data_IF_963876335195
#
_entry.id   IF_963876335195
#
_cell.length_a   1.000
_cell.length_b   1.000
_cell.length_c   1.000
_cell.angle_alpha   90.00
_cell.angle_beta   90.00
_cell.angle_gamma   90.00
#
_symmetry.space_group_name_H-M   'P 1'
#
loop_
_entity.id
_entity.type
_entity.pdbx_description
1 polymer ?
#
# COMPACT_ATOMS: atom_id res chain seq x y z
N UNK A 1 18.82 -30.89 -14.57
CA UNK A 1 17.55 -30.05 -14.80
C UNK A 1 16.22 -29.95 -13.69
N UNK A 2 16.34 -31.05 -12.27
CA UNK A 2 15.67 -30.76 -11.65
C UNK A 2 16.37 -30.00 -10.51
N UNK A 3 16.80 -29.66 -10.16
CA UNK A 3 17.78 -28.17 -9.60
C UNK A 3 17.82 -27.48 -10.17
N UNK A 4 17.87 -26.72 -11.11
CA UNK A 4 17.75 -25.59 -11.74
C UNK A 4 16.13 -25.10 -11.51
N UNK A 5 15.19 -26.25 -11.87
CA UNK A 5 13.69 -25.72 -11.18
C UNK A 5 13.47 -25.65 -9.96
N UNK A 6 13.99 -26.73 -9.28
CA UNK A 6 13.43 -26.28 -7.44
C UNK A 6 13.86 -24.81 -6.74
N UNK A 7 15.24 -24.74 -7.60
CA UNK A 7 15.90 -23.57 -6.96
C UNK A 7 15.30 -21.86 -7.71
N UNK A 8 14.49 -22.35 -8.93
CA UNK A 8 13.52 -20.95 -9.45
C UNK A 8 12.22 -21.04 -8.85
N UNK A 9 11.67 -22.38 -8.35
CA UNK A 9 10.62 -21.97 -7.33
C UNK A 9 11.01 -21.73 -6.28
N UNK A 10 11.93 -22.22 -5.49
CA UNK A 10 11.79 -21.17 -4.11
C UNK A 10 12.33 -20.03 -4.22
N UNK A 11 13.19 -19.41 -4.92
CA UNK A 11 13.50 -18.30 -5.27
C UNK A 11 12.17 -17.10 -5.63
N UNK A 12 10.87 -17.75 -6.73
CA UNK A 12 9.78 -17.28 -6.56
C UNK A 12 9.08 -17.63 -5.23
N UNK A 13 8.87 -18.74 -4.32
CA UNK A 13 8.48 -18.30 -3.48
C UNK A 13 8.78 -17.63 -2.34
N UNK A 14 9.85 -17.43 -2.33
CA UNK A 14 10.18 -16.19 -1.06
C UNK A 14 10.18 -14.85 -1.24
N UNK A 15 10.23 -14.55 -2.72
CA UNK A 15 9.62 -13.76 -3.24
C UNK A 15 8.72 -12.86 -3.19
N UNK A 16 7.79 -14.01 -3.31
CA UNK A 16 5.91 -14.10 -3.18
C UNK A 16 5.33 -13.97 -2.11
N UNK A 17 6.25 -14.39 -1.02
CA UNK A 17 5.74 -14.22 0.81
C UNK A 17 6.38 -13.43 0.87
N UNK A 18 7.38 -12.46 0.68
CA UNK A 18 7.68 -11.21 0.68
C UNK A 18 7.18 -9.81 0.61
N UNK A 19 6.57 -9.91 -0.80
CA UNK A 19 5.63 -9.20 -1.05
C UNK A 19 4.30 -9.29 -0.69
N UNK A 20 3.50 -9.85 -0.08
CA UNK A 20 2.49 -10.65 0.55
C UNK A 20 2.51 -9.26 1.77
N UNK A 21 3.64 -10.02 2.43
CA UNK A 21 3.90 -9.50 3.88
C UNK A 21 3.98 -7.63 4.32
N UNK A 22 4.81 -7.37 3.07
CA UNK A 22 5.14 -5.95 2.91
C UNK A 22 3.80 -5.25 2.36
N UNK A 23 2.80 -5.98 1.32
CA UNK A 23 1.80 -5.66 1.04
C UNK A 23 0.53 -5.68 2.28
N UNK A 24 0.17 -6.25 3.34
CA UNK A 24 -0.44 -6.54 4.60
C UNK A 24 0.28 -4.64 5.44
N UNK A 25 1.35 -5.17 5.36
CA UNK A 25 1.51 -3.30 5.81
C UNK A 25 1.41 -2.36 5.22
N UNK A 26 1.57 -2.42 4.42
CA UNK A 26 1.18 -1.00 3.40
C UNK A 26 -0.44 -0.80 3.79
N UNK A 27 -0.96 -1.79 3.43
CA UNK A 27 -2.83 -1.85 3.74
C UNK A 27 -2.87 -1.67 4.87
N UNK A 28 -2.15 -1.94 5.76
CA UNK A 28 -2.83 -2.03 7.48
C UNK A 28 -2.34 -0.30 7.70
N UNK A 29 -1.38 0.22 7.33
CA UNK A 29 -0.94 1.44 7.21
C UNK A 29 -1.75 2.90 6.52
N UNK A 30 -2.27 2.43 5.35
CA UNK A 30 -2.94 2.82 4.86
C UNK A 30 -4.73 3.24 5.65
N UNK A 31 -5.28 2.39 6.20
CA UNK A 31 -6.33 1.67 6.91
C UNK A 31 -5.58 2.91 8.03
N UNK A 32 -4.35 3.13 8.39
CA UNK A 32 -4.57 4.12 10.02
C UNK A 32 -4.65 5.06 9.67
N UNK A 33 -4.07 5.08 8.45
CA UNK A 33 -4.05 7.05 7.94
C UNK A 33 -5.23 7.53 7.50
N UNK A 34 -6.22 6.86 7.26
CA UNK A 34 -7.98 7.22 6.68
C UNK A 34 -8.16 7.50 7.91
N UNK A 35 -8.52 6.31 8.93
CA UNK A 35 -8.97 6.19 10.57
C UNK A 35 -8.58 7.84 10.96
N UNK A 36 -7.14 8.30 10.87
CA UNK A 36 -6.40 8.95 11.98
C UNK A 36 -7.44 10.49 10.87
N UNK A 37 -7.14 10.66 9.89
CA UNK A 37 -8.51 11.87 9.18
C UNK A 37 -9.40 11.56 9.68
N UNK A 38 -10.49 10.63 9.79
CA UNK A 38 -11.49 10.61 10.30
C UNK A 38 -11.90 11.42 11.74
N UNK A 39 -10.33 10.55 12.59
CA UNK A 39 -10.90 11.08 13.60
C UNK A 39 -10.21 13.23 14.04
N UNK A 40 -9.81 13.33 13.05
CA UNK A 40 -9.20 14.74 13.05
C UNK A 40 -10.32 15.73 12.54
N UNK A 41 -10.93 14.89 11.46
CA UNK A 41 -12.75 15.51 11.04
C UNK A 41 -13.07 16.01 12.08
N UNK A 42 -13.67 14.95 13.30
CA UNK A 42 -14.40 14.97 14.21
C UNK A 42 -14.19 15.53 15.04
N UNK A 43 -12.71 16.09 15.42
CA UNK A 43 -12.14 17.03 15.87
C UNK A 43 -12.37 18.39 15.45
N UNK A 44 -12.19 18.32 14.31
CA UNK A 44 -12.52 19.79 13.80
C UNK A 44 -14.09 20.36 13.87
N UNK A 45 -14.96 19.44 13.67
CA UNK A 45 -16.40 19.42 14.13
C UNK A 45 -16.61 20.13 15.46
N UNK A 46 -15.95 19.17 16.52
CA UNK A 46 -16.35 19.69 17.83
C UNK A 46 -15.42 21.24 18.18
N UNK A 47 -14.43 21.18 17.29
CA UNK A 47 -13.92 22.48 17.20
C UNK A 47 -14.47 24.11 16.87
N UNK A 48 -15.69 23.36 15.91
CA UNK A 48 -16.26 24.43 15.10
C UNK A 48 -17.57 24.80 16.23
N UNK A 49 -18.01 23.83 16.67
CA UNK A 49 -19.19 23.77 17.70
C UNK A 49 -18.79 24.64 18.77
N UNK A 50 -17.62 24.76 19.39
CA UNK A 50 -17.36 25.05 20.49
C UNK A 50 -17.32 26.70 20.17
N UNK A 51 -16.43 27.24 18.89
CA UNK A 51 -16.33 28.82 18.20
C UNK A 51 -17.74 28.89 17.96
N UNK A 52 -18.77 28.33 17.48
CA UNK A 52 -20.27 28.88 17.19
C UNK A 52 -21.29 29.24 18.67
N UNK A 53 -20.65 28.66 19.65
CA UNK A 53 -21.46 29.28 20.81
C UNK A 53 -20.12 29.77 21.46
N UNK A 54 -19.40 30.37 21.05
CA UNK A 54 -18.78 31.10 21.66
C UNK A 54 -17.46 31.01 23.08
N UNK A 55 -17.51 29.82 23.33
CA UNK A 55 -16.90 28.98 23.81
C UNK A 55 -15.42 29.39 23.72
N UNK A 56 -14.91 29.99 22.46
CA UNK A 56 -13.47 29.43 21.75
C UNK A 56 -13.41 30.62 21.05
N UNK A 57 -12.34 31.70 21.11
CA UNK A 57 -11.92 33.09 20.52
C UNK A 57 -11.82 32.62 18.88
N UNK A 58 -12.20 33.25 17.81
CA UNK A 58 -11.51 33.43 16.68
C UNK A 58 -10.14 32.98 16.61
N UNK A 59 -8.76 33.65 17.44
CA UNK A 59 -7.36 33.53 17.28
C UNK A 59 -7.36 31.68 17.19
N UNK A 60 -7.73 31.51 18.83
CA UNK A 60 -7.53 30.11 18.86
C UNK A 60 -8.17 29.06 17.60
N UNK A 61 -9.81 29.49 17.25
CA UNK A 61 -10.21 28.49 16.49
C UNK A 61 -9.09 28.85 15.24
N UNK A 62 -8.62 29.42 14.11
CA UNK A 62 -7.86 29.41 13.46
C UNK A 62 -6.49 28.82 13.47
N UNK A 63 -6.02 28.65 14.88
CA UNK A 63 -4.71 28.22 15.54
C UNK A 63 -4.89 26.51 15.31
N UNK A 64 -6.04 25.96 15.77
CA UNK A 64 -6.41 25.03 16.09
C UNK A 64 -7.09 24.06 14.73
N UNK A 65 -7.70 24.75 13.79
CA UNK A 65 -8.06 24.62 12.71
C UNK A 65 -6.77 24.21 11.99
N UNK A 66 -5.52 25.23 11.72
CA UNK A 66 -4.93 25.31 10.57
C UNK A 66 -4.12 23.69 11.40
N UNK A 67 -3.71 23.69 12.66
CA UNK A 67 -2.86 22.30 13.16
C UNK A 67 -3.66 21.35 12.71
N UNK A 68 -4.75 21.07 12.66
CA UNK A 68 -5.24 19.87 12.05
C UNK A 68 -5.62 19.55 10.56
N UNK A 69 -5.57 20.56 9.73
CA UNK A 69 -5.44 20.82 8.30
C UNK A 69 -3.97 19.92 8.23
N UNK A 70 -2.93 20.70 8.67
CA UNK A 70 -1.70 20.12 8.46
C UNK A 70 -1.40 19.12 8.87
N UNK A 71 -2.22 18.43 9.64
CA UNK A 71 -2.00 16.64 10.06
C UNK A 71 -3.05 16.07 9.42
N UNK A 72 -4.08 16.36 8.57
CA UNK A 72 -4.74 16.35 7.47
C UNK A 72 -3.82 15.86 6.56
N UNK A 73 -3.32 16.97 5.67
CA UNK A 73 -2.05 17.07 4.31
C UNK A 73 -1.37 16.11 4.08
N UNK A 74 -0.42 16.43 5.67
CA UNK A 74 0.63 15.68 5.90
C UNK A 74 0.16 13.87 5.46
N UNK A 75 -1.23 13.57 6.25
CA UNK A 75 -1.20 12.34 6.37
C UNK A 75 -1.94 12.22 5.06
N UNK A 76 -2.47 12.99 4.30
CA UNK A 76 -2.55 12.65 2.72
C UNK A 76 -1.25 12.46 1.93
N UNK A 77 -0.64 13.58 2.01
CA UNK A 77 0.52 13.56 0.67
C UNK A 77 1.37 11.81 0.71
N UNK A 78 1.57 11.24 2.32
CA UNK A 78 1.60 9.77 2.74
C UNK A 78 1.12 9.02 2.41
N UNK A 79 -0.63 9.09 2.32
CA UNK A 79 -1.36 8.20 1.51
C UNK A 79 -1.08 8.24 -0.09
N UNK A 80 -0.78 9.04 -0.33
CA UNK A 80 -0.56 9.24 -2.26
C UNK A 80 0.68 8.71 -2.91
N UNK A 81 1.87 8.98 -1.46
CA UNK A 81 3.11 8.21 -1.30
C UNK A 81 3.48 6.58 -1.32
N UNK A 82 2.04 6.28 -0.74
CA UNK A 82 1.95 4.84 -0.45
C UNK A 82 1.08 4.53 -1.64
N UNK A 83 -0.21 4.65 -2.47
CA UNK A 83 -0.62 4.44 -3.21
C UNK A 83 -0.06 4.39 -4.10
N UNK A 84 0.94 5.54 -4.60
CA UNK A 84 2.18 5.70 -5.96
C UNK A 84 3.39 4.26 -5.63
N UNK A 85 3.85 4.05 -4.60
CA UNK A 85 4.14 3.11 -4.58
C UNK A 85 3.68 1.90 -4.60
N UNK A 86 3.00 1.47 -4.47
CA UNK A 86 1.90 0.27 -4.57
C UNK A 86 2.24 -0.26 -5.72
N UNK A 87 1.36 1.29 -6.37
CA UNK A 87 1.38 0.96 -8.31
C UNK A 87 2.48 0.65 -8.87
N UNK A 88 3.86 1.35 -8.53
CA UNK A 88 4.44 1.06 -9.08
C UNK A 88 5.42 -0.23 -8.72
N UNK A 89 4.93 -0.57 -7.67
CA UNK A 89 5.36 -2.21 -7.16
C UNK A 89 4.66 -2.98 -8.09
N UNK A 90 3.51 -2.77 -8.32
CA UNK A 90 2.16 -4.02 -9.25
C UNK A 90 2.69 -3.86 -10.57
N UNK A 91 3.03 -2.88 -10.85
CA UNK A 91 3.97 -2.94 -12.70
C UNK A 91 5.11 -3.81 -12.44
N UNK A 92 6.14 -3.51 -11.42
CA UNK A 92 7.12 -4.50 -11.70
C UNK A 92 7.08 -5.60 -11.04
N UNK A 93 6.35 -5.99 -10.32
CA UNK A 93 5.77 -7.88 -10.12
C UNK A 93 5.47 -8.21 -11.44
N UNK A 94 4.15 -7.45 -12.12
CA UNK A 94 3.79 -8.02 -13.37
C UNK A 94 4.93 -8.15 -14.10
N UNK A 95 5.82 -7.50 -14.61
CA UNK A 95 6.91 -7.29 -15.59
C UNK A 95 8.10 -8.48 -15.08
N UNK A 96 8.34 -9.12 -13.94
CA UNK A 96 8.81 -10.15 -13.28
C UNK A 96 8.39 -11.44 -13.34
N UNK A 97 7.14 -11.70 -13.55
CA UNK A 97 6.51 -12.90 -14.05
C UNK A 97 6.68 -12.99 -15.50
N UNK A 98 6.61 -11.57 -16.26
CA UNK A 98 6.77 -12.19 -18.05
C UNK A 98 8.00 -12.68 -18.23
N UNK A 99 8.83 -11.69 -17.47
CA UNK A 99 9.91 -12.67 -17.26
C UNK A 99 10.76 -13.80 -17.28
N UNK A 100 9.48 -14.13 -16.34
CA UNK A 100 9.89 -15.65 -15.61
C UNK A 100 9.14 -16.63 -16.33
N UNK A 101 8.14 -16.02 -17.13
CA UNK A 101 7.37 -16.55 -18.33
C UNK A 101 8.16 -16.88 -19.31
N UNK A 102 8.49 -15.88 -19.95
CA UNK A 102 9.58 -15.73 -21.09
C UNK A 102 10.83 -16.52 -20.75
N UNK A 103 11.55 -16.74 -19.50
CA UNK A 103 12.76 -17.90 -19.42
C UNK A 103 12.32 -19.26 -19.08
N UNK A 104 11.10 -19.45 -18.85
CA UNK A 104 10.51 -20.75 -18.77
C UNK A 104 10.28 -21.25 -20.24
N UNK A 105 9.81 -20.48 -20.87
CA UNK A 105 9.58 -20.87 -22.52
C UNK A 105 10.74 -21.18 -23.13
N UNK A 106 11.82 -19.98 -23.13
CA UNK A 106 13.19 -20.07 -23.63
C UNK A 106 13.65 -21.50 -23.39
N UNK A 107 13.75 -21.75 -21.73
CA UNK A 107 14.20 -22.64 -21.01
C UNK A 107 13.29 -24.28 -21.64
N UNK A 108 12.01 -24.54 -21.69
CA UNK A 108 11.45 -25.60 -22.19
C UNK A 108 10.42 -26.25 -21.31
N UNK A 109 10.66 -25.56 -19.93
CA UNK A 109 9.90 -25.74 -18.74
C UNK A 109 8.58 -25.23 -18.84
N UNK A 110 7.48 -25.92 -19.22
CA UNK A 110 6.16 -25.79 -19.39
C UNK A 110 5.40 -26.05 -18.44
N UNK A 111 5.73 -27.08 -17.25
CA UNK A 111 5.09 -27.09 -16.08
C UNK A 111 5.20 -26.44 -15.02
N UNK A 112 6.20 -25.33 -15.25
CA UNK A 112 6.27 -24.73 -14.03
C UNK A 112 6.04 -22.96 -14.04
N UNK A 113 5.72 -22.96 -15.85
CA UNK A 113 5.35 -21.49 -15.42
C UNK A 113 3.44 -21.52 -15.10
N UNK A 114 2.79 -22.66 -15.15
CA UNK A 114 1.53 -22.86 -14.89
C UNK A 114 1.09 -22.49 -13.32
N UNK A 115 2.48 -23.23 -12.71
CA UNK A 115 1.99 -23.26 -11.26
C UNK A 115 2.14 -22.06 -10.39
N UNK A 116 3.56 -21.26 -10.78
CA UNK A 116 3.92 -19.97 -10.87
C UNK A 116 2.61 -19.00 -11.18
N UNK A 117 2.17 -18.50 -12.23
CA UNK A 117 1.55 -17.95 -12.70
C UNK A 117 0.19 -17.59 -11.90
N UNK A 118 -0.22 -19.01 -11.81
CA UNK A 118 -1.00 -19.00 -11.02
C UNK A 118 -1.87 -18.80 -9.68
N UNK A 119 -0.27 -18.75 -9.04
CA UNK A 119 -0.54 -18.13 -7.59
C UNK A 119 -0.41 -16.64 -7.38
N UNK A 120 0.42 -16.81 -8.69
CA UNK A 120 0.99 -14.92 -8.83
C UNK A 120 -0.52 -14.07 -8.79
N UNK A 121 -1.21 -14.60 -9.43
CA UNK A 121 -2.47 -14.26 -9.77
C UNK A 121 -3.45 -13.46 -8.84
N UNK A 122 -3.32 -14.61 -8.01
CA UNK A 122 -4.29 -14.54 -6.66
C UNK A 122 -4.10 -13.36 -6.06
N UNK A 123 -3.03 -12.19 -5.74
CA UNK A 123 -2.05 -11.52 -4.85
C UNK A 123 -2.05 -10.01 -5.26
N UNK A 124 -2.85 -10.04 -7.17
CA UNK A 124 -3.27 -8.69 -7.09
C UNK A 124 -4.50 -8.22 -7.09
#
# INVERSE_FOLDING_TARGET
MKDKEKFINNVLLSMNESSAERWEKIKAEIARLKKRNAELDQMYIGLYEGYSIGKLSEKKFTMMSAHYEQGQDANEEKLSELERQHKAKSVAVANAEQFTESLAQCAGLKKLTATVLSRVRVIC
#
